data_IF_667683284568
#
_entry.id   IF_667683284568
#
_cell.length_a   1.000
_cell.length_b   1.000
_cell.length_c   1.000
_cell.angle_alpha   90.00
_cell.angle_beta   90.00
_cell.angle_gamma   90.00
#
_symmetry.space_group_name_H-M   'P 1'
#
loop_
_entity.id
_entity.type
_entity.pdbx_description
1 polymer ?
#
# COMPACT_ATOMS: atom_id res chain seq x y z
N UNK A 1 -5.28 10.88 -20.56
CA UNK A 1 -4.26 11.36 -20.72
C UNK A 1 -3.89 12.53 -19.19
N UNK A 2 -5.49 13.16 -19.15
CA UNK A 2 -5.38 14.56 -17.94
C UNK A 2 -4.92 13.26 -16.58
N UNK A 3 -5.77 11.68 -16.18
CA UNK A 3 -5.50 11.08 -15.34
C UNK A 3 -4.17 11.00 -14.94
N UNK A 4 -3.39 10.42 -15.85
CA UNK A 4 -1.53 10.15 -15.61
C UNK A 4 -0.65 11.37 -14.97
N UNK A 5 -1.23 12.57 -15.90
CA UNK A 5 -0.48 13.59 -15.30
C UNK A 5 -1.09 14.33 -13.62
N UNK A 6 -2.33 14.04 -13.78
CA UNK A 6 -2.62 14.61 -12.83
C UNK A 6 -2.28 13.31 -11.32
N UNK A 7 -2.08 12.40 -11.82
CA UNK A 7 -1.30 11.51 -10.57
C UNK A 7 0.28 11.77 -10.38
N UNK A 8 0.90 11.98 -11.28
CA UNK A 8 2.53 12.50 -11.44
C UNK A 8 2.67 13.66 -10.69
N UNK A 9 1.70 14.53 -10.83
CA UNK A 9 1.54 16.02 -10.06
C UNK A 9 1.34 15.88 -8.68
N UNK A 10 0.54 14.86 -8.21
CA UNK A 10 0.13 14.67 -6.51
C UNK A 10 1.28 13.92 -6.19
N UNK A 11 1.61 12.38 -6.89
CA UNK A 11 2.57 11.63 -6.42
C UNK A 11 3.98 11.85 -6.18
N UNK A 12 4.45 12.69 -7.56
CA UNK A 12 5.85 13.10 -8.33
C UNK A 12 6.01 12.31 -8.16
N UNK A 13 5.68 11.04 -8.62
CA UNK A 13 6.25 9.72 -10.15
C UNK A 13 5.16 9.27 -10.27
N UNK A 14 5.35 9.16 -11.91
CA UNK A 14 3.88 8.35 -12.24
C UNK A 14 3.34 7.16 -12.13
N UNK A 15 2.49 6.67 -11.26
CA UNK A 15 1.96 5.25 -11.34
C UNK A 15 2.80 4.44 -12.37
N UNK A 16 2.69 3.07 -11.84
CA UNK A 16 3.34 1.91 -12.64
C UNK A 16 1.69 1.62 -13.32
N UNK A 17 0.72 1.53 -12.76
CA UNK A 17 -0.37 0.83 -13.91
C UNK A 17 -1.80 1.78 -13.25
N UNK A 18 -2.62 1.99 -14.06
CA UNK A 18 -3.40 3.34 -13.51
C UNK A 18 -4.72 1.52 -14.98
N UNK A 19 -5.68 1.35 -13.91
CA UNK A 19 -6.67 0.06 -14.40
C UNK A 19 -7.95 0.92 -14.18
N UNK A 20 -8.90 0.59 -15.25
CA UNK A 20 -10.46 0.83 -15.26
C UNK A 20 -11.09 -0.76 -14.70
N UNK A 21 -11.45 -0.48 -14.14
CA UNK A 21 -12.52 -2.13 -13.40
C UNK A 21 -13.63 -1.99 -14.13
N UNK A 22 -14.34 -3.45 -14.17
CA UNK A 22 -15.75 -3.19 -14.59
C UNK A 22 -16.87 -2.42 -13.48
N UNK A 23 -17.28 -1.71 -14.18
CA UNK A 23 -18.05 -0.53 -13.73
C UNK A 23 -17.51 1.00 -13.40
N UNK A 24 -16.48 1.61 -14.34
CA UNK A 24 -16.32 2.34 -14.37
C UNK A 24 -15.18 3.26 -13.06
N UNK A 25 -15.08 2.11 -11.97
CA UNK A 25 -14.14 2.48 -11.00
C UNK A 25 -12.67 2.28 -11.31
N UNK A 26 -11.70 3.79 -10.40
CA UNK A 26 -10.27 3.54 -11.85
C UNK A 26 -9.27 2.88 -9.63
N UNK A 27 -8.05 1.73 -10.34
CA UNK A 27 -7.25 1.49 -9.37
C UNK A 27 -5.90 2.10 -10.33
N UNK A 28 -5.25 2.53 -9.01
CA UNK A 28 -3.63 2.81 -9.94
C UNK A 28 -2.81 2.11 -8.86
N UNK A 29 -1.78 1.74 -9.11
CA UNK A 29 -0.13 1.04 -8.85
C UNK A 29 0.81 2.16 -8.61
N UNK A 30 1.28 2.38 -7.34
CA UNK A 30 2.62 3.57 -7.46
C UNK A 30 3.78 2.92 -7.74
N UNK A 31 4.86 3.62 -7.92
CA UNK A 31 6.00 3.13 -8.13
C UNK A 31 6.68 2.26 -7.32
N UNK A 32 6.16 2.15 -5.81
CA UNK A 32 6.55 1.62 -4.83
C UNK A 32 6.01 0.11 -4.98
N UNK A 33 4.76 0.05 -6.00
CA UNK A 33 4.29 -1.27 -5.98
C UNK A 33 3.03 -1.62 -5.45
N UNK A 34 2.74 -0.70 -4.24
CA UNK A 34 1.28 -0.21 -3.19
C UNK A 34 0.18 -0.20 -4.28
N UNK A 35 -1.04 -0.55 -4.17
CA UNK A 35 -2.47 -0.64 -4.43
C UNK A 35 -2.99 0.70 -4.47
N UNK A 36 -3.87 1.47 -5.10
CA UNK A 36 -4.66 2.47 -4.62
C UNK A 36 -5.74 2.32 -5.31
N UNK A 37 -6.65 2.73 -4.61
CA UNK A 37 -7.93 2.23 -4.56
C UNK A 37 -8.70 4.22 -4.52
N UNK A 38 -9.22 4.22 -5.97
CA UNK A 38 -9.36 5.60 -6.60
C UNK A 38 -10.97 5.26 -6.90
N UNK A 39 -11.63 3.92 -6.76
CA UNK A 39 -13.10 4.31 -7.04
C UNK A 39 -13.59 4.97 -8.30
N UNK A 40 -14.78 5.38 -8.55
CA UNK A 40 -15.51 6.49 -9.70
C UNK A 40 -14.25 7.96 -9.60
N UNK A 41 -13.98 8.02 -10.91
CA UNK A 41 -12.94 8.96 -11.28
C UNK A 41 -13.25 10.71 -10.91
N UNK A 42 -14.81 10.72 -9.83
CA UNK A 42 -15.03 11.79 -9.36
C UNK A 42 -14.08 12.20 -8.43
N UNK A 43 -14.04 13.47 -7.89
CA UNK A 43 -13.20 13.97 -6.94
C UNK A 43 -11.55 13.61 -7.34
N UNK A 44 -11.27 13.32 -7.99
CA UNK A 44 -9.64 12.40 -8.28
C UNK A 44 -8.59 13.47 -7.55
N UNK A 45 -8.88 14.71 -7.68
CA UNK A 45 -7.62 15.39 -7.08
C UNK A 45 -7.68 15.08 -5.66
N UNK A 46 -8.76 15.55 -5.20
CA UNK A 46 -9.21 15.38 -3.46
C UNK A 46 -8.92 13.92 -3.13
N UNK A 47 -9.08 12.87 -4.33
CA UNK A 47 -8.28 11.38 -3.89
C UNK A 47 -7.58 10.82 -3.59
N UNK A 48 -6.25 11.74 -4.16
CA UNK A 48 -5.15 11.94 -5.03
C UNK A 48 -4.28 12.66 -3.86
N UNK A 49 -4.86 13.89 -3.17
CA UNK A 49 -4.32 14.67 -1.97
C UNK A 49 -4.85 14.29 -0.66
N UNK A 50 -5.73 13.06 -0.70
CA UNK A 50 -6.15 12.31 0.69
C UNK A 50 -5.15 11.24 1.01
N UNK A 51 -4.69 10.19 0.09
CA UNK A 51 -3.93 9.60 -0.61
C UNK A 51 -2.29 10.19 0.09
N UNK A 52 -1.92 11.50 -0.41
CA UNK A 52 -1.03 12.08 -0.14
C UNK A 52 -0.38 12.35 1.49
N UNK A 53 -1.41 12.72 1.76
CA UNK A 53 -1.70 13.29 3.43
C UNK A 53 -1.33 12.01 3.88
N UNK A 54 -2.18 10.66 3.48
CA UNK A 54 -1.72 9.13 4.40
C UNK A 54 -0.69 8.76 4.50
N UNK A 55 0.29 8.58 3.24
CA UNK A 55 1.23 8.12 3.16
C UNK A 55 2.17 9.44 3.52
N UNK A 56 2.50 10.62 4.12
CA UNK A 56 2.79 11.67 4.41
C UNK A 56 3.42 11.35 6.43
N UNK A 57 1.96 10.32 6.81
CA UNK A 57 1.65 10.13 7.67
C UNK A 57 2.36 9.03 8.45
N UNK A 58 2.19 7.72 7.46
CA UNK A 58 2.89 6.64 7.40
C UNK A 58 4.31 5.82 7.11
N UNK A 59 5.47 5.91 7.67
CA UNK A 59 6.43 5.36 8.19
C UNK A 59 6.81 3.88 7.17
N UNK A 60 5.44 3.04 7.32
CA UNK A 60 5.62 1.47 7.28
C UNK A 60 5.33 1.57 5.51
N UNK A 61 5.46 0.79 5.10
CA UNK A 61 4.84 -0.24 3.95
C UNK A 61 3.63 -0.65 3.84
N UNK A 62 3.09 0.05 2.88
CA UNK A 62 1.51 -0.19 2.75
C UNK A 62 1.50 -1.37 1.84
N UNK A 63 0.50 -2.03 1.85
CA UNK A 63 0.34 -2.70 0.87
C UNK A 63 -0.84 -2.26 -0.10
N UNK A 64 -2.25 -1.68 0.54
CA UNK A 64 -3.11 -1.01 -0.21
C UNK A 64 -3.61 0.52 0.37
N UNK A 65 -3.66 1.43 0.24
CA UNK A 65 -4.87 2.51 0.26
C UNK A 65 -6.02 2.39 -0.31
N UNK A 66 -6.91 2.53 -0.24
CA UNK A 66 -8.45 3.20 -0.52
C UNK A 66 -8.76 4.36 -0.09
N UNK A 67 -9.11 5.30 -1.34
CA UNK A 67 -9.36 6.97 -0.85
C UNK A 67 -10.46 7.19 -2.00
N UNK A 68 -11.08 5.34 -2.35
CA UNK A 68 -12.87 6.00 -3.11
C UNK A 68 -13.67 6.91 -2.42
N UNK A 69 -13.51 7.07 -1.10
CA UNK A 69 -14.23 7.64 -0.06
C UNK A 69 -13.17 8.23 0.83
N UNK A 70 -13.09 9.57 -0.08
CA UNK A 70 -12.11 10.21 0.49
C UNK A 70 -12.04 11.03 2.43
N UNK A 71 -13.34 11.22 2.51
CA UNK A 71 -13.80 11.62 4.05
C UNK A 71 -13.29 10.58 4.79
N UNK A 72 -13.32 8.85 4.73
CA UNK A 72 -12.79 8.34 5.39
C UNK A 72 -12.36 7.59 5.02
N UNK A 73 -10.84 6.95 4.47
CA UNK A 73 -9.36 6.81 3.45
C UNK A 73 -9.67 5.60 4.82
N UNK A 74 -9.34 4.33 4.11
CA UNK A 74 -8.62 2.90 4.81
C UNK A 74 -7.29 2.17 4.21
N UNK A 75 -6.47 2.26 4.92
CA UNK A 75 -4.92 1.40 4.40
C UNK A 75 -4.68 0.25 5.31
N UNK A 76 -3.88 -0.68 4.76
CA UNK A 76 -3.29 -1.71 4.86
C UNK A 76 -1.86 -1.84 4.76
N UNK A 77 -1.65 -1.91 6.51
CA UNK A 77 0.09 -2.27 6.23
C UNK A 77 0.52 -3.64 5.61
N UNK A 78 1.24 -3.54 4.96
CA UNK A 78 2.50 -4.91 4.59
C UNK A 78 2.91 -5.30 5.53
N UNK A 79 2.44 -6.56 5.98
CA UNK A 79 2.30 -7.13 7.06
C UNK A 79 3.46 -8.56 6.26
N UNK A 80 4.61 -8.07 6.60
CA UNK A 80 5.74 -9.58 6.35
C UNK A 80 4.75 -10.66 7.25
N UNK A 81 5.16 -12.06 6.71
CA UNK A 81 4.35 -13.22 6.93
C UNK A 81 5.75 -13.24 8.06
N UNK A 82 4.55 -14.10 9.62
CA UNK A 82 5.52 -14.07 10.59
C UNK A 82 6.97 -15.06 9.80
N UNK A 83 8.46 -14.88 10.80
CA UNK A 83 9.20 -15.95 10.37
C UNK A 83 8.52 -17.30 10.99
N UNK A 84 9.17 -18.32 10.12
CA UNK A 84 8.94 -19.61 10.38
C UNK A 84 9.52 -19.56 11.21
N UNK A 85 9.01 -19.93 12.81
CA UNK A 85 9.19 -20.91 13.80
C UNK A 85 10.44 -21.52 13.82
N UNK A 86 11.75 -21.02 14.53
CA UNK A 86 12.65 -21.73 14.68
C UNK A 86 12.29 -22.29 15.50
N UNK A 87 12.55 -24.32 15.21
CA UNK A 87 12.45 -24.64 16.08
C UNK A 87 13.03 -24.33 17.73
N UNK A 88 12.62 -24.88 18.35
CA UNK A 88 13.53 -24.77 19.87
C UNK A 88 15.00 -25.18 19.75
N UNK A 89 15.60 -24.48 20.27
CA UNK A 89 17.21 -24.74 20.18
C UNK A 89 16.79 -26.05 20.82
N UNK A 90 17.54 -27.08 20.62
CA UNK A 90 17.86 -28.32 21.33
C UNK A 90 18.66 -27.94 22.43
N UNK A 91 18.36 -28.53 24.04
CA UNK A 91 19.25 -28.43 25.10
C UNK A 91 20.28 -28.96 25.00
N UNK A 92 21.62 -28.19 24.96
CA UNK A 92 23.04 -28.54 25.14
C UNK A 92 23.27 -29.39 26.68
N UNK A 93 23.11 -30.74 26.18
CA UNK A 93 22.97 -31.60 27.63
C UNK A 93 24.62 -31.96 28.05
N UNK A 94 24.65 -30.97 28.72
CA UNK A 94 26.36 -30.82 29.19
C UNK A 94 26.42 -32.24 30.20
N UNK A 95 26.80 -33.12 29.49
CA UNK A 95 27.45 -34.67 29.99
C UNK A 95 28.50 -34.11 30.83
N UNK A 96 28.00 -34.51 32.18
CA UNK A 96 29.69 -34.48 32.87
C UNK A 96 29.37 -35.77 33.79
N UNK A 97 30.90 -36.16 32.74
CA UNK A 97 31.10 -37.50 33.13
C UNK A 97 33.26 -37.24 33.76
N UNK A 98 33.08 -37.46 34.83
CA UNK A 98 33.08 -38.83 35.83
C UNK A 98 35.01 -38.95 35.56
#
# INVERSE_FOLDING_TARGET
TAFVTSCEQVLGKPPRVVAFEPGGSLRARTASGELVLLGQPTELERKLYTYQVIRNRLTVPVRYVDVATPSVPVWQPLVAPPAPAQPPDSPTTKLKSG
#
